data_IF_769466405087
#
_entry.id   IF_769466405087
#
_cell.length_a   1.000
_cell.length_b   1.000
_cell.length_c   1.000
_cell.angle_alpha   90.00
_cell.angle_beta   90.00
_cell.angle_gamma   90.00
#
_symmetry.space_group_name_H-M   'P 1'
#
loop_
_entity.id
_entity.type
_entity.pdbx_description
1 polymer ?
#
# COMPACT_ATOMS: atom_id res chain seq x y z
N UNK A 1 20.21 -8.07 -14.41
CA UNK A 1 18.75 -7.89 -13.98
C UNK A 1 18.58 -7.53 -12.41
N UNK A 2 18.60 -6.47 -11.71
CA UNK A 2 18.15 -6.39 -10.63
C UNK A 2 16.47 -6.57 -10.26
N UNK A 3 16.35 -7.55 -9.15
CA UNK A 3 15.25 -7.83 -8.87
C UNK A 3 14.63 -6.66 -7.52
N UNK A 4 13.56 -6.30 -7.51
CA UNK A 4 12.79 -5.20 -6.61
C UNK A 4 11.26 -5.88 -5.98
N UNK A 5 11.71 -6.38 -4.38
CA UNK A 5 10.31 -6.77 -3.53
C UNK A 5 9.65 -5.37 -3.51
N UNK A 6 8.42 -5.47 -4.37
CA UNK A 6 7.15 -4.40 -3.37
C UNK A 6 7.11 -5.02 -2.78
N UNK A 7 6.83 -4.00 -1.43
CA UNK A 7 5.66 -4.54 -0.15
C UNK A 7 4.44 -3.69 -0.31
N UNK A 8 3.48 -4.23 -0.50
CA UNK A 8 2.15 -3.01 -0.19
C UNK A 8 0.98 -3.55 0.04
N UNK A 9 0.14 -3.02 0.93
CA UNK A 9 -1.00 -2.74 1.33
C UNK A 9 -1.86 -1.78 0.15
N UNK A 10 -3.51 -2.16 0.08
CA UNK A 10 -4.86 -1.25 -0.91
C UNK A 10 -4.64 -0.62 0.23
N UNK A 11 -4.60 -0.13 1.70
CA UNK A 11 -5.10 0.78 2.40
C UNK A 11 -4.07 1.53 2.30
N UNK A 12 -2.75 1.61 1.84
CA UNK A 12 -1.89 2.79 1.79
C UNK A 12 -1.45 3.49 0.75
N UNK A 13 -1.85 4.66 0.69
CA UNK A 13 -2.15 5.57 0.14
C UNK A 13 -0.34 5.80 -1.42
N UNK A 14 0.42 5.88 -0.03
CA UNK A 14 1.96 5.72 -0.47
C UNK A 14 2.01 4.90 -1.02
N UNK A 15 1.71 3.33 -0.89
CA UNK A 15 2.06 2.04 -1.99
C UNK A 15 1.01 2.55 -3.54
N UNK A 16 -0.74 3.15 -2.99
CA UNK A 16 -0.82 3.31 -4.30
C UNK A 16 0.25 4.73 -5.38
N UNK A 17 1.02 5.46 -4.54
CA UNK A 17 1.25 6.40 -5.43
C UNK A 17 3.08 6.36 -5.72
N UNK A 18 3.45 5.03 -5.09
CA UNK A 18 4.63 4.77 -5.76
C UNK A 18 4.60 3.16 -7.52
N UNK A 19 3.21 2.61 -7.18
CA UNK A 19 2.67 2.00 -8.32
C UNK A 19 2.91 2.73 -9.61
N UNK A 20 1.97 4.23 -9.39
CA UNK A 20 1.97 5.20 -10.48
C UNK A 20 3.35 5.62 -10.95
N UNK A 21 4.29 5.30 -10.04
CA UNK A 21 5.92 5.54 -11.03
C UNK A 21 6.59 4.35 -10.81
N UNK A 22 6.18 3.15 -11.09
CA UNK A 22 7.01 2.01 -11.08
C UNK A 22 7.62 1.71 -12.27
N UNK A 23 7.28 2.99 -13.79
CA UNK A 23 8.28 2.61 -14.24
C UNK A 23 9.72 3.37 -14.31
N UNK A 24 9.53 4.14 -13.44
CA UNK A 24 10.76 4.61 -12.96
C UNK A 24 11.93 3.50 -12.29
N UNK A 25 11.33 2.35 -12.59
CA UNK A 25 12.28 1.05 -12.04
C UNK A 25 12.17 0.05 -13.43
N UNK A 26 11.00 -0.32 -14.00
CA UNK A 26 11.10 -1.01 -15.13
C UNK A 26 12.14 -0.47 -16.45
N UNK A 27 11.36 0.82 -16.76
CA UNK A 27 12.22 1.18 -17.85
C UNK A 27 13.94 1.03 -17.34
N UNK A 28 14.51 1.05 -16.29
CA UNK A 28 15.70 0.73 -16.82
C UNK A 28 16.24 -0.98 -15.99
N UNK A 29 15.14 -1.76 -16.66
CA UNK A 29 15.35 -3.09 -16.73
C UNK A 29 15.03 -3.87 -15.19
N UNK A 30 15.07 -2.82 -14.19
CA UNK A 30 14.48 -3.82 -13.07
C UNK A 30 13.11 -4.84 -13.18
N UNK A 31 13.31 -5.93 -12.47
CA UNK A 31 12.15 -7.08 -12.36
C UNK A 31 11.16 -6.44 -10.78
N UNK A 32 10.26 -6.31 -11.15
CA UNK A 32 9.30 -5.99 -9.90
C UNK A 32 8.78 -7.48 -9.10
N UNK A 33 8.54 -7.70 -7.91
CA UNK A 33 8.30 -9.00 -7.39
C UNK A 33 7.21 -8.33 -6.76
N UNK A 34 5.71 -8.12 -6.53
CA UNK A 34 4.77 -7.73 -5.95
C UNK A 34 4.58 -8.52 -4.88
N UNK A 35 4.58 -8.12 -3.36
CA UNK A 35 4.42 -8.95 -1.93
C UNK A 35 3.09 -8.54 -1.24
N UNK A 36 2.28 -8.87 -1.22
CA UNK A 36 0.80 -8.61 -0.89
C UNK A 36 0.75 -8.55 0.52
N UNK A 37 0.87 -7.39 1.44
CA UNK A 37 1.27 -7.90 3.01
C UNK A 37 -0.02 -6.62 3.73
N UNK A 38 -0.54 -6.75 4.79
CA UNK A 38 -1.24 -6.26 5.79
C UNK A 38 -0.76 -5.81 6.98
N UNK A 39 -0.37 -4.39 6.14
CA UNK A 39 0.12 -3.25 7.05
C UNK A 39 -0.49 -3.04 8.53
N UNK A 40 -1.61 -3.69 8.51
CA UNK A 40 -2.57 -3.94 10.21
C UNK A 40 -1.85 -4.87 10.98
N UNK A 41 -1.50 -5.73 10.48
CA UNK A 41 -0.65 -7.01 10.75
C UNK A 41 0.82 -6.65 11.23
N UNK A 42 1.42 -6.08 10.46
CA UNK A 42 2.59 -5.67 10.66
C UNK A 42 2.86 -4.92 11.79
N UNK A 43 1.81 -3.78 12.46
CA UNK A 43 2.17 -2.43 13.38
C UNK A 43 1.84 -3.15 14.11
N UNK A 44 0.85 -3.76 14.55
CA UNK A 44 -0.01 -4.94 15.55
C UNK A 44 1.60 -5.86 15.89
N UNK A 45 2.24 -6.26 15.80
CA UNK A 45 3.11 -7.64 15.46
C UNK A 45 4.57 -6.47 16.13
N UNK A 46 4.39 -5.44 15.40
CA UNK A 46 5.31 -4.38 16.35
C UNK A 46 5.29 -3.99 17.62
N UNK A 47 4.48 -3.54 17.81
CA UNK A 47 3.49 -3.27 18.73
C UNK A 47 3.27 -4.69 20.06
N UNK A 48 4.11 -6.02 19.85
CA UNK A 48 3.44 -6.82 20.83
C UNK A 48 2.23 -7.32 20.66
N UNK A 49 1.46 -7.36 20.05
CA UNK A 49 -0.09 -7.43 19.65
C UNK A 49 -0.15 -8.64 19.14
N UNK A 50 -1.66 -8.98 19.31
CA UNK A 50 -1.39 -10.44 18.16
C UNK A 50 -2.15 -9.96 16.72
N UNK A 51 -1.82 -10.64 16.01
CA UNK A 51 -1.41 -10.12 14.58
C UNK A 51 -3.14 -9.42 14.14
N UNK A 52 -4.08 -10.19 14.59
CA UNK A 52 -5.61 -9.66 13.58
C UNK A 52 -6.13 -8.69 15.19
N UNK A 53 -5.55 -8.45 16.25
CA UNK A 53 -5.77 -7.36 17.15
C UNK A 53 -6.76 -6.01 16.77
N UNK A 54 -7.41 -5.49 17.22
CA UNK A 54 -8.35 -4.02 16.84
C UNK A 54 -6.65 -3.05 17.19
N UNK A 55 -6.43 -2.34 15.93
CA UNK A 55 -5.82 -1.34 15.91
C UNK A 55 -5.99 -0.03 16.73
N UNK A 56 -5.05 0.52 17.56
CA UNK A 56 -5.13 1.81 17.97
C UNK A 56 -5.00 2.73 16.46
N UNK A 57 -5.70 3.94 16.89
CA UNK A 57 -5.47 4.77 16.13
C UNK A 57 -3.82 5.00 15.84
N UNK A 58 -3.14 5.31 15.46
CA UNK A 58 -1.35 5.52 15.61
C UNK A 58 -1.68 7.34 15.48
N UNK A 59 -2.49 7.94 15.29
CA UNK A 59 -2.39 9.16 14.74
C UNK A 59 -3.06 10.63 16.10
N UNK A 60 -2.07 11.01 16.54
CA UNK A 60 -2.93 12.16 17.13
C UNK A 60 -3.58 13.09 16.58
N UNK A 61 -3.87 14.02 16.34
CA UNK A 61 -4.80 15.00 15.58
C UNK A 61 -4.36 15.65 14.63
N UNK A 62 -2.90 16.20 15.35
CA UNK A 62 -1.94 17.20 14.72
C UNK A 62 -1.08 15.88 12.97
N UNK A 63 -0.99 15.05 13.84
CA UNK A 63 -0.05 14.24 12.75
C UNK A 63 -1.37 13.34 11.54
N UNK A 64 -2.38 13.44 12.19
CA UNK A 64 -3.65 12.99 11.18
C UNK A 64 -3.58 14.08 9.61
N UNK A 65 -3.62 15.57 10.69
CA UNK A 65 -4.13 16.61 9.91
C UNK A 65 -3.18 17.03 9.31
N UNK A 66 -1.77 16.07 9.25
CA UNK A 66 0.25 16.34 8.65
C UNK A 66 -0.19 15.39 7.02
N UNK A 67 -0.97 13.93 8.34
CA UNK A 67 -0.94 12.70 6.46
C UNK A 67 -1.80 13.28 5.76
N UNK A 68 -3.01 13.48 6.17
CA UNK A 68 -4.12 14.05 5.02
C UNK A 68 -3.69 15.15 4.19
N UNK A 69 -2.87 16.17 4.78
CA UNK A 69 -2.10 17.01 3.43
C UNK A 69 -1.02 16.55 2.38
N UNK A 70 -0.27 15.66 3.28
CA UNK A 70 0.51 15.28 2.37
C UNK A 70 0.62 14.71 1.23
N UNK A 71 -0.71 13.60 1.36
CA UNK A 71 -1.32 12.85 0.77
C UNK A 71 -1.71 13.88 -0.90
N UNK A 72 -2.62 14.87 -0.76
CA UNK A 72 -3.03 15.44 -1.85
C UNK A 72 -2.02 16.23 -2.12
N UNK A 73 -1.24 16.95 -1.47
CA UNK A 73 0.58 17.57 -2.00
C UNK A 73 1.00 17.57 -2.91
N UNK A 74 1.20 15.06 -2.51
CA UNK A 74 1.78 14.19 -3.26
C UNK A 74 0.99 14.18 -4.91
N UNK A 75 -0.28 14.19 -4.50
CA UNK A 75 -1.29 13.85 -6.22
C UNK A 75 -0.77 15.13 -6.52
N UNK A 76 -1.30 16.52 -5.87
CA UNK A 76 -1.13 17.87 -6.90
C UNK A 76 0.24 17.52 -7.64
N UNK A 77 1.38 17.64 -7.03
CA UNK A 77 2.95 17.55 -7.39
C UNK A 77 3.30 15.80 -8.70
N UNK A 78 2.73 15.00 -8.41
CA UNK A 78 2.79 14.00 -9.10
C UNK A 78 1.67 13.81 -10.15
N UNK A 79 0.29 14.73 -10.22
CA UNK A 79 -0.67 14.87 -11.29
C UNK A 79 -1.68 13.20 -11.42
N UNK A 80 -1.44 12.74 -10.11
CA UNK A 80 -1.65 11.07 -9.97
C UNK A 80 -2.95 11.24 -9.58
N UNK A 81 -3.80 10.23 -10.53
CA UNK A 81 -5.27 10.29 -11.39
C UNK A 81 -5.61 10.29 -9.54
N UNK A 82 -6.79 10.56 -9.09
CA UNK A 82 -6.62 10.32 -7.49
C UNK A 82 -8.41 10.66 -7.35
N UNK A 83 -9.53 9.43 -6.52
CA UNK A 83 -10.64 9.70 -5.81
C UNK A 83 -10.58 8.96 -4.61
N UNK A 84 -11.56 9.83 -4.13
CA UNK A 84 -11.45 9.78 -2.32
C UNK A 84 -12.64 8.14 -2.36
N UNK A 85 -11.95 7.54 -1.65
CA UNK A 85 -12.63 6.67 -1.35
C UNK A 85 -13.69 6.43 -0.60
N UNK A 86 -15.15 5.48 -0.99
CA UNK A 86 -16.46 6.18 -0.52
C UNK A 86 -16.48 4.15 -0.18
N UNK A 87 -16.74 3.99 1.33
CA UNK A 87 -16.83 5.43 2.57
C UNK A 87 -15.41 5.74 2.59
N UNK A 88 -15.18 6.89 3.58
CA UNK A 88 -13.93 7.79 3.25
C UNK A 88 -12.56 6.40 4.36
N UNK A 89 -13.01 5.82 4.74
CA UNK A 89 -11.65 4.35 4.87
C UNK A 89 -11.90 3.08 4.00
N UNK A 90 -10.54 2.92 3.11
CA UNK A 90 -10.49 1.77 2.57
C UNK A 90 -10.92 0.42 3.16
N UNK A 91 -11.87 -0.94 2.63
CA UNK A 91 -12.18 -1.26 3.31
C UNK A 91 -11.42 -2.27 1.89
N UNK A 92 -10.32 -3.08 2.05
CA UNK A 92 -9.34 -3.79 1.39
C UNK A 92 -9.26 -5.12 1.82
N UNK A 93 -10.34 -5.89 2.61
CA UNK A 93 -9.53 -6.93 2.94
C UNK A 93 -9.47 -8.19 2.90
N UNK A 94 -10.55 -8.73 1.67
CA UNK A 94 -11.15 -9.23 0.64
C UNK A 94 -10.02 -9.34 -0.73
N UNK A 95 -9.86 -8.06 -1.11
CA UNK A 95 -8.67 -7.69 -1.95
C UNK A 95 -7.48 -7.92 -1.57
N UNK A 96 -7.18 -7.54 -0.58
CA UNK A 96 -5.47 -8.13 -0.01
C UNK A 96 -5.75 -9.67 0.21
N UNK A 97 -7.26 -10.52 0.75
CA UNK A 97 -6.79 -11.82 0.75
C UNK A 97 -6.42 -12.64 -0.54
N UNK A 98 -6.93 -12.14 -2.02
CA UNK A 98 -7.16 -12.66 -2.95
C UNK A 98 -5.60 -12.18 -3.60
N UNK A 99 -5.67 -10.67 -3.16
CA UNK A 99 -3.68 -10.73 -3.95
C UNK A 99 -2.52 -11.69 -3.20
N UNK A 100 -2.71 -11.78 -1.72
CA UNK A 100 -2.03 -12.55 -1.07
C UNK A 100 -2.20 -14.39 -1.87
N UNK A 101 -3.65 -14.81 -2.15
CA UNK A 101 -3.69 -16.04 -2.58
C UNK A 101 -3.05 -16.61 -4.19
N UNK A 102 -2.98 -15.01 -4.96
CA UNK A 102 -2.45 -15.02 -6.48
C UNK A 102 -1.35 -14.99 -6.28
N UNK A 103 -0.79 -14.44 -5.26
CA UNK A 103 0.82 -14.41 -5.16
C UNK A 103 1.40 -15.90 -5.36
N UNK A 104 1.04 -16.44 -3.93
CA UNK A 104 1.12 -17.49 -3.59
C UNK A 104 1.12 -18.76 -4.41
N UNK A 105 0.14 -18.81 -5.36
CA UNK A 105 -0.40 -19.61 -6.28
C UNK A 105 0.83 -19.08 -7.52
N UNK A 106 2.04 -17.98 -7.47
CA UNK A 106 2.64 -17.96 -8.83
C UNK A 106 1.53 -17.06 -9.94
N UNK A 107 0.68 -16.58 -9.62
CA UNK A 107 0.12 -15.90 -10.55
C UNK A 107 0.77 -14.44 -11.33
N UNK A 108 1.40 -14.62 -12.83
CA UNK A 108 1.79 -13.63 -13.03
C UNK A 108 0.75 -12.89 -13.23
N UNK A 109 1.71 -11.35 -12.53
CA UNK A 109 1.14 -9.96 -12.99
C UNK A 109 1.08 -9.72 -14.56
N UNK A 110 0.15 -9.75 -15.04
CA UNK A 110 -0.77 -9.16 -16.49
C UNK A 110 -0.52 -7.76 -16.52
N UNK A 111 0.75 -7.14 -17.70
CA UNK A 111 0.23 -5.89 -17.90
C UNK A 111 -1.08 -5.65 -18.24
#
# INVERSE_FOLDING_TARGET
MSQVDFYYDFRSPFAYFATQRMNLLTDVGAEIVWRPIYVSVLLNLQANKEPWAERDDPFCPAKRAHFMADIFRLIEYWKIPFKMPSPGIPVCDEAMAIAALLERDGTPHSE
#
